data_IF_215125198893
#
_entry.id   IF_215125198893
#
_cell.length_a   1.000
_cell.length_b   1.000
_cell.length_c   1.000
_cell.angle_alpha   90.00
_cell.angle_beta   90.00
_cell.angle_gamma   90.00
#
_symmetry.space_group_name_H-M   'P 1'
#
loop_
_entity.id
_entity.type
_entity.pdbx_description
1 polymer ?
#
# COMPACT_ATOMS: atom_id res chain seq x y z
N UNK A 1 -1.96 53.01 -10.87
CA UNK A 1 -0.87 54.26 -10.36
C UNK A 1 -0.63 53.46 -9.31
N UNK A 2 0.01 52.63 -8.43
CA UNK A 2 0.82 51.22 -8.89
C UNK A 2 1.34 50.90 -7.63
N UNK A 3 1.42 49.25 -7.76
CA UNK A 3 2.25 48.06 -7.94
C UNK A 3 3.63 48.60 -7.13
N UNK A 4 3.51 48.09 -5.93
CA UNK A 4 5.03 47.09 -5.26
C UNK A 4 5.17 47.19 -4.17
N UNK A 5 4.60 45.52 -3.61
CA UNK A 5 5.50 44.85 -3.01
C UNK A 5 4.97 43.31 -2.98
N UNK A 6 5.27 42.45 -4.54
CA UNK A 6 5.27 41.27 -5.08
C UNK A 6 6.22 40.73 -4.84
N UNK A 7 7.33 40.42 -4.31
CA UNK A 7 8.34 39.77 -3.79
C UNK A 7 8.32 39.11 -2.81
N UNK A 8 8.13 37.79 -3.52
CA UNK A 8 8.98 36.43 -2.37
C UNK A 8 9.10 35.12 -3.26
N UNK A 9 9.45 35.05 -4.27
CA UNK A 9 10.09 33.60 -4.59
C UNK A 9 8.94 32.24 -4.43
N UNK A 10 9.19 32.35 -6.07
CA UNK A 10 8.80 31.37 -7.16
C UNK A 10 10.08 30.28 -6.41
N UNK A 11 9.97 29.60 -5.93
CA UNK A 11 10.70 28.21 -5.72
C UNK A 11 9.80 27.39 -6.34
N UNK A 12 10.48 26.89 -7.01
CA UNK A 12 10.90 25.34 -7.91
C UNK A 12 10.35 24.60 -6.68
N UNK A 13 9.13 24.02 -6.74
CA UNK A 13 8.63 22.96 -5.90
C UNK A 13 9.47 21.72 -6.24
N UNK A 14 11.07 21.40 -6.21
CA UNK A 14 11.89 20.15 -6.85
C UNK A 14 10.83 19.41 -6.22
N UNK A 15 10.09 18.19 -6.24
CA UNK A 15 9.73 17.28 -6.10
C UNK A 15 10.52 16.55 -4.86
N UNK A 16 11.33 16.88 -4.15
CA UNK A 16 12.63 16.20 -3.14
C UNK A 16 11.41 15.18 -2.26
N UNK A 17 11.16 13.93 -3.16
CA UNK A 17 10.27 12.75 -2.89
C UNK A 17 11.21 12.27 -1.60
N UNK A 18 11.07 12.94 -0.26
CA UNK A 18 11.60 12.68 1.14
C UNK A 18 10.36 11.03 0.99
N UNK A 19 11.01 10.34 -0.06
CA UNK A 19 10.77 8.98 1.05
C UNK A 19 11.46 8.83 2.08
N UNK A 20 10.92 8.87 2.96
CA UNK A 20 11.27 8.71 4.54
C UNK A 20 10.86 7.06 4.28
N UNK A 21 11.70 6.28 3.57
CA UNK A 21 12.34 4.74 3.77
C UNK A 21 12.63 4.47 4.96
N UNK A 22 11.66 3.89 5.63
CA UNK A 22 11.98 3.21 6.92
C UNK A 22 12.83 2.39 7.03
N UNK A 23 13.84 3.42 8.01
CA UNK A 23 15.18 2.73 8.86
C UNK A 23 14.58 1.62 9.49
N UNK A 24 13.59 1.06 9.24
CA UNK A 24 13.33 -0.20 10.57
C UNK A 24 14.64 -0.99 10.67
N UNK A 25 15.47 -0.78 11.78
CA UNK A 25 16.46 -1.62 11.80
C UNK A 25 16.79 -3.37 11.72
N UNK A 26 17.55 -3.23 10.47
CA UNK A 26 18.63 -4.59 9.94
C UNK A 26 18.85 -5.39 11.17
N UNK A 27 17.49 -6.29 11.13
CA UNK A 27 17.62 -7.66 12.16
C UNK A 27 18.12 -8.59 11.46
N UNK A 28 19.90 -8.95 10.94
CA UNK A 28 20.65 -9.67 10.64
C UNK A 28 20.18 -10.51 9.40
N UNK A 29 20.41 -9.88 8.13
CA UNK A 29 20.21 -10.73 7.21
C UNK A 29 21.30 -11.62 6.99
N UNK A 30 21.30 -12.82 6.19
CA UNK A 30 22.58 -13.02 4.85
C UNK A 30 22.95 -12.11 4.50
N UNK A 31 24.11 -12.38 4.18
CA UNK A 31 24.97 -10.82 3.94
C UNK A 31 24.81 -11.09 2.43
N UNK A 32 24.65 -12.36 1.70
CA UNK A 32 24.51 -12.47 0.32
C UNK A 32 23.25 -11.97 -0.09
N UNK A 33 21.70 -11.85 0.67
CA UNK A 33 20.59 -11.36 0.52
C UNK A 33 20.53 -10.18 0.16
N UNK A 34 21.42 -8.95 1.41
CA UNK A 34 21.11 -7.71 1.59
C UNK A 34 21.93 -7.14 0.29
N UNK A 35 23.41 -7.99 -0.26
CA UNK A 35 24.30 -7.37 -1.35
C UNK A 35 23.05 -7.38 -2.11
N UNK A 36 22.65 -8.51 -2.65
CA UNK A 36 21.86 -8.43 -3.84
C UNK A 36 20.34 -7.37 -3.90
N UNK A 37 19.94 -7.06 -2.72
CA UNK A 37 18.84 -6.21 -2.30
C UNK A 37 19.36 -4.94 -2.69
N UNK A 38 20.79 -4.27 -2.21
CA UNK A 38 21.68 -3.11 -2.48
C UNK A 38 21.72 -2.59 -4.27
N UNK A 39 22.24 -3.97 -4.40
CA UNK A 39 22.57 -4.36 -6.28
C UNK A 39 21.06 -4.04 -7.14
N UNK A 40 20.41 -4.28 -6.53
CA UNK A 40 18.89 -4.30 -7.30
C UNK A 40 18.59 -2.72 -7.23
N UNK A 41 18.59 -2.51 -5.93
CA UNK A 41 18.69 -0.85 -6.02
C UNK A 41 18.97 0.05 -6.62
N UNK A 42 20.82 0.22 -6.61
CA UNK A 42 21.28 0.77 -7.63
C UNK A 42 21.14 0.71 -8.66
N UNK A 43 20.59 -0.65 -9.63
CA UNK A 43 19.95 -0.95 -10.66
C UNK A 43 18.57 -0.09 -11.03
N UNK A 44 17.51 -0.06 -10.12
CA UNK A 44 16.18 0.16 -10.24
C UNK A 44 16.72 1.80 -11.29
N UNK A 45 17.54 2.62 -11.13
CA UNK A 45 17.61 3.78 -11.95
C UNK A 45 18.30 4.00 -13.44
N UNK A 46 18.66 2.87 -13.82
CA UNK A 46 19.47 2.02 -15.15
C UNK A 46 18.61 1.68 -16.13
N UNK A 47 18.01 0.21 -15.26
CA UNK A 47 17.67 -0.70 -15.80
C UNK A 47 16.57 -1.16 -14.56
N UNK A 48 15.30 -0.55 -14.99
CA UNK A 48 14.25 -1.21 -14.25
C UNK A 48 13.00 -2.66 -14.23
N UNK A 49 13.33 -2.89 -14.96
CA UNK A 49 13.52 -4.45 -15.53
C UNK A 49 13.92 -5.21 -14.76
N UNK A 50 15.13 -5.14 -15.02
CA UNK A 50 16.11 -6.19 -14.21
C UNK A 50 16.34 -6.07 -13.12
N UNK A 51 16.26 -4.69 -12.06
CA UNK A 51 16.19 -4.64 -10.58
C UNK A 51 14.71 -5.08 -10.22
N UNK A 52 13.27 -5.26 -10.75
CA UNK A 52 12.31 -6.19 -10.67
C UNK A 52 12.73 -7.52 -10.33
N UNK A 53 13.34 -8.17 -11.44
CA UNK A 53 13.50 -9.22 -11.36
C UNK A 53 14.32 -10.13 -10.31
N UNK A 54 15.56 -8.77 -10.26
CA UNK A 54 16.59 -9.00 -8.63
C UNK A 54 16.12 -8.89 -7.62
N UNK A 55 14.96 -7.73 -7.61
CA UNK A 55 14.27 -8.06 -6.18
C UNK A 55 13.46 -9.44 -5.93
N UNK A 56 12.81 -10.35 -6.91
CA UNK A 56 11.91 -10.87 -7.04
C UNK A 56 12.81 -11.70 -6.89
N UNK A 57 13.85 -12.19 -6.93
CA UNK A 57 15.27 -12.88 -6.32
C UNK A 57 15.54 -13.14 -5.25
N UNK A 58 15.03 -12.15 -4.45
CA UNK A 58 15.42 -12.03 -2.86
C UNK A 58 14.60 -12.86 -2.11
N UNK A 59 13.31 -13.16 -2.41
CA UNK A 59 12.53 -13.74 -1.65
C UNK A 59 13.13 -15.32 -1.98
N UNK A 60 13.29 -15.58 -3.05
CA UNK A 60 13.65 -16.81 -3.31
C UNK A 60 15.18 -17.37 -2.81
N UNK A 61 15.94 -16.86 -2.10
CA UNK A 61 17.02 -17.25 -1.59
C UNK A 61 16.79 -17.15 0.07
N UNK A 62 15.85 -16.49 0.60
CA UNK A 62 15.57 -16.64 1.73
C UNK A 62 14.69 -18.19 2.28
N UNK A 63 15.16 -19.40 3.05
CA UNK A 63 14.72 -20.13 2.87
C UNK A 63 13.35 -20.16 4.11
N UNK A 64 13.19 -19.21 4.70
CA UNK A 64 11.89 -19.06 5.28
C UNK A 64 11.39 -17.10 5.08
N UNK A 65 10.13 -17.30 4.91
CA UNK A 65 9.55 -15.66 4.55
C UNK A 65 10.18 -14.57 5.43
N UNK A 66 10.92 -13.88 5.15
CA UNK A 66 11.80 -13.08 5.98
C UNK A 66 11.47 -11.47 5.91
N UNK A 67 12.68 -10.34 6.63
CA UNK A 67 12.52 -8.99 6.10
C UNK A 67 12.91 -8.65 4.92
N UNK A 68 14.02 -8.94 4.01
CA UNK A 68 14.34 -8.94 2.93
C UNK A 68 13.73 -9.29 1.71
N UNK A 69 12.94 -10.71 1.83
CA UNK A 69 12.41 -10.77 1.00
C UNK A 69 11.03 -9.84 1.09
N UNK A 70 10.20 -9.40 2.09
CA UNK A 70 9.18 -7.97 1.84
C UNK A 70 9.61 -7.36 1.87
N UNK A 71 10.89 -6.30 2.17
CA UNK A 71 11.66 -5.40 1.38
C UNK A 71 11.56 -5.28 -0.22
N UNK A 72 12.14 -6.59 -0.80
CA UNK A 72 12.61 -6.89 -2.15
C UNK A 72 10.89 -6.88 -2.91
N UNK A 73 9.73 -7.60 -2.20
CA UNK A 73 8.77 -7.45 -2.80
C UNK A 73 7.96 -6.57 -2.72
N UNK A 74 8.24 -5.35 -1.62
CA UNK A 74 7.46 -3.74 -1.80
C UNK A 74 8.18 -3.26 -2.35
N UNK A 75 9.60 -3.15 -2.89
CA UNK A 75 10.15 -2.01 -4.63
C UNK A 75 10.09 -2.77 -5.64
N UNK A 76 9.75 -4.33 -5.93
CA UNK A 76 9.41 -4.41 -6.94
C UNK A 76 8.12 -4.32 -7.32
N UNK A 77 6.79 -4.07 -6.51
CA UNK A 77 5.27 -3.77 -6.64
C UNK A 77 5.75 -2.05 -7.18
N UNK A 78 6.31 -1.37 -6.50
CA UNK A 78 6.36 -0.21 -6.73
C UNK A 78 6.55 0.20 -8.36
N UNK A 79 8.05 -0.33 -8.84
CA UNK A 79 8.55 -0.12 -10.02
C UNK A 79 7.55 -1.15 -10.91
N UNK A 80 7.17 -2.11 -10.67
CA UNK A 80 5.68 -3.01 -12.04
C UNK A 80 5.01 -1.32 -11.86
N UNK A 81 4.40 -1.05 -10.95
CA UNK A 81 3.27 -0.21 -11.05
C UNK A 81 3.39 1.10 -11.62
N UNK A 82 4.84 2.03 -11.75
CA UNK A 82 5.24 2.42 -12.31
C UNK A 82 5.12 2.32 -13.87
N UNK A 83 6.06 0.99 -14.24
CA UNK A 83 6.28 0.67 -15.12
C UNK A 83 4.69 0.04 -16.16
N UNK A 84 3.37 0.44 -15.96
CA UNK A 84 2.12 0.16 -16.03
C UNK A 84 2.22 -1.43 -15.80
N UNK A 85 2.67 -2.43 -15.21
CA UNK A 85 2.27 -4.19 -15.14
C UNK A 85 1.45 -4.20 -14.00
N UNK A 86 0.31 -3.66 -14.16
CA UNK A 86 -0.66 -3.76 -13.12
C UNK A 86 -1.08 -5.19 -12.74
N UNK A 87 -1.28 -6.15 -13.52
CA UNK A 87 -1.19 -7.27 -13.16
C UNK A 87 -0.08 -8.50 -12.98
N UNK A 88 1.03 -8.18 -12.94
CA UNK A 88 2.01 -8.68 -11.99
C UNK A 88 2.13 -8.01 -10.81
N UNK A 89 2.19 -6.57 -10.61
CA UNK A 89 2.08 -5.89 -9.42
C UNK A 89 0.74 -6.75 -8.60
N UNK A 90 0.02 -6.76 -9.07
CA UNK A 90 -1.31 -7.20 -8.28
C UNK A 90 -0.95 -8.50 -7.46
N UNK A 91 -0.12 -9.70 -8.62
CA UNK A 91 0.27 -10.97 -8.35
C UNK A 91 1.49 -10.73 -7.08
N UNK A 92 2.22 -9.91 -7.40
CA UNK A 92 3.36 -9.54 -6.38
C UNK A 92 2.60 -8.78 -5.03
N UNK A 93 2.27 -8.69 -4.76
CA UNK A 93 1.07 -7.71 -3.69
C UNK A 93 0.24 -8.92 -2.75
N UNK A 94 -0.10 -9.95 -3.77
CA UNK A 94 -0.68 -11.27 -3.48
C UNK A 94 0.42 -11.82 -2.65
N UNK A 95 1.39 -12.14 -3.27
CA UNK A 95 2.75 -12.83 -2.10
C UNK A 95 2.99 -12.00 -1.14
N UNK A 96 3.37 -10.23 -1.13
CA UNK A 96 3.53 -9.74 -0.19
C UNK A 96 2.60 -9.75 1.31
N UNK A 97 1.00 -9.47 0.97
CA UNK A 97 0.20 -10.13 1.73
C UNK A 97 0.19 -11.44 2.58
N UNK A 98 1.05 -13.01 2.35
CA UNK A 98 1.28 -14.12 2.47
C UNK A 98 2.39 -13.54 3.94
N UNK A 99 3.29 -12.59 3.88
CA UNK A 99 4.36 -12.14 4.81
C UNK A 99 3.94 -11.66 5.75
N UNK A 100 2.87 -10.86 5.35
CA UNK A 100 1.88 -10.04 6.36
C UNK A 100 0.99 -11.08 7.68
N UNK A 101 1.04 -12.54 7.27
CA UNK A 101 0.39 -13.26 7.62
C UNK A 101 1.62 -14.20 9.04
N UNK A 102 2.39 -14.41 8.01
CA UNK A 102 3.52 -15.00 9.33
C UNK A 102 4.73 -14.33 9.25
N UNK A 103 5.16 -13.76 9.00
CA UNK A 103 6.73 -13.35 8.98
C UNK A 103 6.80 -11.83 9.40
N UNK A 104 6.01 -10.76 9.28
CA UNK A 104 6.44 -9.42 9.80
C UNK A 104 5.37 -9.85 10.66
N UNK A 105 5.62 -8.36 12.08
CA UNK A 105 4.99 -7.66 12.77
C UNK A 105 3.79 -7.31 12.26
N UNK A 106 2.37 -7.37 13.21
CA UNK A 106 1.01 -6.54 12.95
C UNK A 106 1.44 -5.06 12.60
N UNK A 107 1.98 -4.08 12.96
CA UNK A 107 2.54 -2.85 13.30
C UNK A 107 3.31 -2.76 11.90
N UNK A 108 4.36 -3.45 11.54
CA UNK A 108 4.76 -3.10 10.19
C UNK A 108 4.56 -3.37 9.32
N UNK A 109 3.35 -4.20 9.00
CA UNK A 109 3.28 -4.70 7.95
C UNK A 109 1.47 -3.78 7.88
N UNK A 110 1.14 -3.10 8.60
CA UNK A 110 0.16 -2.19 8.35
C UNK A 110 0.81 -0.85 8.02
N UNK A 111 2.12 -0.55 8.81
CA UNK A 111 2.46 1.00 8.41
C UNK A 111 2.90 0.47 6.90
N UNK A 112 3.20 -0.97 6.35
CA UNK A 112 3.70 -0.97 5.00
C UNK A 112 2.84 -1.12 3.44
N UNK A 113 1.51 -1.80 3.95
CA UNK A 113 0.56 -1.45 3.46
C UNK A 113 -0.35 -0.32 3.46
N UNK A 114 -0.30 0.61 4.48
CA UNK A 114 -0.78 1.63 4.10
C UNK A 114 0.32 2.84 3.22
N UNK A 115 1.64 2.59 3.13
CA UNK A 115 2.35 3.34 2.70
C UNK A 115 2.29 3.05 1.05
N UNK A 116 2.01 1.49 1.32
CA UNK A 116 1.90 1.15 -0.27
C UNK A 116 0.64 1.53 -1.34
N UNK A 117 -0.47 1.58 -0.32
CA UNK A 117 -1.60 1.76 -1.00
C UNK A 117 -1.40 3.20 -1.36
N UNK A 118 -0.95 3.95 -0.25
CA UNK A 118 -0.88 6.08 -0.83
C UNK A 118 -0.15 5.95 -1.60
N UNK A 119 1.27 5.09 -1.93
CA UNK A 119 1.92 5.58 -3.26
C UNK A 119 1.28 4.85 -4.52
N UNK A 120 0.64 4.13 -4.38
CA UNK A 120 -0.28 3.36 -5.60
C UNK A 120 -1.57 5.03 -5.92
N UNK A 121 -2.29 4.82 -4.99
CA UNK A 121 -3.42 6.16 -5.23
C UNK A 121 -2.68 7.89 -5.68
N UNK A 122 -1.18 7.75 -4.79
CA UNK A 122 -0.90 8.89 -5.95
C UNK A 122 -0.21 8.73 -7.00
N UNK A 123 0.11 7.50 -7.86
CA UNK A 123 0.16 7.06 -8.94
C UNK A 123 -0.86 6.84 -9.71
N UNK A 124 -2.24 6.50 -9.47
CA UNK A 124 -2.76 6.35 -10.21
C UNK A 124 -3.54 6.88 -11.10
N UNK A 125 -2.53 7.94 -12.36
CA UNK A 125 -3.26 8.40 -13.04
C UNK A 125 -4.24 7.33 -14.33
N UNK A 126 -4.11 6.61 -14.41
CA UNK A 126 -5.35 6.04 -15.95
C UNK A 126 -6.33 5.07 -15.05
N UNK A 127 -7.19 4.81 -15.87
CA UNK A 127 -8.45 3.96 -15.41
C UNK A 127 -8.14 2.38 -15.25
N UNK A 128 -6.92 2.09 -16.21
CA UNK A 128 -6.05 0.63 -15.47
C UNK A 128 -5.37 0.39 -14.42
N UNK A 129 -5.09 2.09 -13.97
CA UNK A 129 -3.82 2.11 -12.29
C UNK A 129 -5.16 2.19 -11.29
N UNK A 130 -6.54 2.51 -11.75
CA UNK A 130 -8.05 2.84 -10.74
C UNK A 130 -8.01 1.29 -10.68
N UNK A 131 -7.98 0.32 -11.52
CA UNK A 131 -8.59 -0.88 -11.34
C UNK A 131 -7.52 -2.02 -10.70
N UNK A 132 -6.41 -1.21 -10.93
CA UNK A 132 -5.49 -1.98 -10.21
C UNK A 132 -5.83 -1.84 -8.54
N UNK A 133 -5.63 -0.60 -8.44
CA UNK A 133 -5.87 0.61 -6.81
C UNK A 133 -6.88 -0.87 -5.94
N UNK A 134 -8.21 -0.57 -7.10
CA UNK A 134 -9.45 -1.72 -6.69
C UNK A 134 -8.94 -3.03 -6.29
N UNK A 135 -8.33 -3.41 -7.16
CA UNK A 135 -7.58 -4.92 -6.85
C UNK A 135 -7.10 -5.31 -5.56
N UNK A 136 -5.83 -4.26 -5.25
CA UNK A 136 -5.26 -4.39 -3.91
C UNK A 136 -6.04 -3.59 -3.07
N UNK A 137 -6.72 -2.90 -3.07
CA UNK A 137 -7.78 -3.00 -1.59
C UNK A 137 -8.28 -3.59 -1.38
N UNK A 138 -9.24 -4.80 -2.17
CA UNK A 138 -9.81 -5.68 -2.28
C UNK A 138 -9.08 -6.98 -1.68
N UNK A 139 -7.90 -7.38 -1.83
CA UNK A 139 -7.04 -8.21 -1.64
C UNK A 139 -6.44 -7.78 -0.48
N UNK A 140 -6.32 -6.81 -0.03
CA UNK A 140 -5.76 -6.01 1.63
C UNK A 140 -6.86 -6.49 2.41
N UNK A 141 -8.38 -6.12 2.25
CA UNK A 141 -9.17 -6.52 2.99
C UNK A 141 -9.70 -7.91 3.31
N UNK A 142 -9.73 -8.72 1.71
CA UNK A 142 -9.45 -10.62 2.07
C UNK A 142 -8.90 -10.85 3.18
N UNK A 143 -7.10 -10.37 3.03
CA UNK A 143 -6.23 -10.63 4.02
C UNK A 143 -6.64 -9.85 5.39
N UNK A 144 -7.19 -8.91 5.62
CA UNK A 144 -7.45 -8.47 7.37
C UNK A 144 -8.61 -9.14 7.55
N UNK A 145 -9.27 -9.74 7.14
CA UNK A 145 -10.58 -10.59 7.58
C UNK A 145 -10.67 -11.60 8.15
N UNK A 146 -8.92 -12.08 7.97
CA UNK A 146 -8.79 -13.33 8.10
C UNK A 146 -7.65 -12.89 9.82
N UNK A 147 -7.47 -12.17 9.83
CA UNK A 147 -5.98 -11.46 10.67
C UNK A 147 -6.93 -10.66 11.85
N UNK A 148 -8.25 -10.49 11.95
CA UNK A 148 -8.64 -9.65 12.81
C UNK A 148 -8.53 -8.20 12.83
N UNK A 149 -8.07 -7.53 11.91
CA UNK A 149 -7.71 -6.28 12.40
C UNK A 149 -8.94 -5.54 11.74
N UNK A 150 -9.81 -5.02 12.50
CA UNK A 150 -11.02 -4.66 12.58
C UNK A 150 -10.66 -2.91 12.34
N UNK A 151 -10.00 -2.57 13.05
CA UNK A 151 -9.58 -1.12 12.56
C UNK A 151 -8.77 -0.29 11.28
N UNK A 152 -7.79 -1.70 10.71
CA UNK A 152 -7.18 -1.30 9.55
C UNK A 152 -7.96 -1.44 8.19
N UNK A 153 -9.38 -2.72 8.36
CA UNK A 153 -9.72 -2.89 7.68
C UNK A 153 -11.09 -1.87 7.42
N UNK A 154 -11.38 -1.05 8.55
CA UNK A 154 -12.58 -0.40 8.52
C UNK A 154 -12.10 1.20 8.32
N UNK A 155 -10.49 1.28 8.10
CA UNK A 155 -10.08 2.96 7.86
C UNK A 155 -9.50 1.94 5.93
N UNK A 156 -9.18 0.95 5.80
CA UNK A 156 -8.75 0.64 4.29
C UNK A 156 -10.55 0.75 3.07
N UNK A 157 -11.49 0.31 3.94
CA UNK A 157 -12.92 -0.01 3.10
C UNK A 157 -13.14 1.54 3.29
N UNK A 158 -13.06 2.72 4.46
CA UNK A 158 -13.58 3.74 3.95
C UNK A 158 -12.56 4.39 3.30
N UNK A 159 -11.41 4.51 2.76
CA UNK A 159 -10.45 4.53 1.68
C UNK A 159 -10.89 4.26 0.26
N UNK A 160 -11.57 2.96 0.47
CA UNK A 160 -12.16 2.46 -0.89
C UNK A 160 -13.71 3.34 -1.49
N UNK A 161 -14.82 2.95 -0.28
CA UNK A 161 -15.46 4.01 -0.59
C UNK A 161 -15.39 5.18 -1.32
N UNK A 162 -14.16 6.38 -0.39
CA UNK A 162 -13.55 7.23 -1.04
C UNK A 162 -13.91 7.58 -3.05
N UNK A 163 -12.92 6.38 -2.77
CA UNK A 163 -12.22 6.14 -4.61
C UNK A 163 -13.65 6.07 -5.19
N UNK A 164 -14.17 4.69 -4.76
CA UNK A 164 -15.74 4.70 -5.52
C UNK A 164 -16.78 5.86 -5.79
N UNK A 165 -16.41 6.67 -4.42
CA UNK A 165 -17.14 8.00 -4.50
C UNK A 165 -16.68 8.89 -5.65
N UNK A 166 -15.43 9.10 -6.11
CA UNK A 166 -14.57 9.88 -6.83
C UNK A 166 -15.04 9.41 -8.40
N UNK A 167 -15.28 8.15 -8.54
CA UNK A 167 -15.41 7.56 -9.73
C UNK A 167 -16.94 7.43 -10.25
N UNK A 168 -17.65 8.30 -8.84
CA UNK A 168 -19.33 8.27 -8.92
C UNK A 168 -19.59 6.74 -9.41
N UNK A 169 -19.32 5.16 -9.09
CA UNK A 169 -20.06 4.39 -9.06
C UNK A 169 -20.71 4.54 -7.29
N UNK A 170 -21.96 4.90 -7.67
CA UNK A 170 -22.62 4.97 -6.10
C UNK A 170 -23.65 3.83 -5.87
N UNK A 171 -23.22 2.65 -6.85
CA UNK A 171 -23.81 1.64 -6.52
C UNK A 171 -23.13 0.82 -5.72
N UNK A 172 -21.52 0.45 -5.46
CA UNK A 172 -21.19 -0.26 -5.26
C UNK A 172 -20.74 0.62 -3.93
N UNK A 173 -20.73 1.53 -3.79
CA UNK A 173 -20.33 2.30 -2.47
C UNK A 173 -21.90 2.10 -1.83
N UNK A 174 -23.03 2.21 -2.14
CA UNK A 174 -24.19 2.13 -1.48
C UNK A 174 -23.80 0.58 -0.60
N UNK A 175 -23.54 -0.63 -1.31
CA UNK A 175 -23.53 -1.56 -1.28
C UNK A 175 -22.45 -2.10 -0.10
N UNK A 176 -21.20 -1.12 -0.51
CA UNK A 176 -20.42 -0.99 1.19
C UNK A 176 -20.39 -0.40 1.78
N UNK A 177 -21.20 0.86 1.97
CA UNK A 177 -21.36 1.31 3.03
C UNK A 177 -22.07 0.52 3.76
N UNK A 178 -23.12 -0.35 3.66
CA UNK A 178 -24.39 -1.34 3.90
C UNK A 178 -23.35 -2.18 4.56
N UNK A 179 -22.51 -2.54 4.15
CA UNK A 179 -21.60 -3.65 4.72
C UNK A 179 -21.13 -3.24 5.64
N UNK A 180 -20.28 -2.16 5.64
CA UNK A 180 -19.64 -0.93 6.78
C UNK A 180 -20.42 -0.54 8.17
N UNK A 181 -21.63 -0.27 7.91
CA UNK A 181 -22.71 -0.09 8.73
C UNK A 181 -22.87 -1.33 9.27
N UNK A 182 -23.46 -2.29 8.33
CA UNK A 182 -22.98 -3.92 9.66
C UNK A 182 -22.11 -4.20 10.64
N UNK A 183 -20.79 -3.86 10.21
CA UNK A 183 -19.83 -4.25 10.73
C UNK A 183 -19.69 -3.32 11.60
N UNK A 184 -20.16 -2.68 11.95
CA UNK A 184 -20.19 -1.28 13.19
C UNK A 184 -21.52 -1.76 13.90
N UNK A 185 -22.74 -2.74 13.81
CA UNK A 185 -23.40 -2.81 14.67
C UNK A 185 -23.32 -4.60 15.15
N UNK A 186 -23.82 -4.19 16.55
CA UNK A 186 -24.01 -5.43 17.12
C UNK A 186 -25.15 -5.97 16.25
N UNK A 187 -25.63 -7.74 16.88
CA UNK A 187 -26.41 -8.25 15.98
C UNK A 187 -27.72 -8.37 16.47
N UNK A 188 -28.21 -7.33 17.54
CA UNK A 188 -29.47 -6.95 17.91
C UNK A 188 -29.53 -5.55 17.17
N UNK A 189 -28.77 -5.20 15.81
CA UNK A 189 -28.96 -4.06 15.16
C UNK A 189 -28.46 -2.70 15.85
N UNK A 190 -28.00 -2.46 17.44
CA UNK A 190 -27.58 -1.58 17.78
C UNK A 190 -26.35 -1.44 17.12
N UNK A 191 -25.90 0.01 17.50
CA UNK A 191 -24.37 1.08 17.17
C UNK A 191 -23.75 0.14 18.43
N UNK A 192 -22.47 -0.77 17.66
CA UNK A 192 -21.26 -1.26 18.77
C UNK A 192 -20.86 0.12 19.72
N UNK A 193 -20.82 0.06 21.04
CA UNK A 193 -20.45 1.00 21.37
C UNK A 193 -18.65 1.12 21.42
N UNK A 194 -17.92 0.19 21.37
CA UNK A 194 -16.49 0.13 21.64
C UNK A 194 -16.33 0.39 20.15
N UNK A 195 -17.47 0.40 18.96
CA UNK A 195 -16.51 0.73 17.27
C UNK A 195 -17.19 1.88 17.21
N UNK A 196 -17.77 2.65 18.19
CA UNK A 196 -18.71 4.00 17.89
C UNK A 196 -17.58 5.45 17.29
N UNK A 197 -16.36 5.39 17.69
CA UNK A 197 -15.11 6.05 16.58
C UNK A 197 -15.30 5.64 15.42
N UNK A 198 -15.56 4.53 15.24
CA UNK A 198 -15.55 4.10 13.16
C UNK A 198 -16.89 4.38 12.75
N UNK A 199 -17.78 4.29 13.89
CA UNK A 199 -19.19 4.68 13.37
C UNK A 199 -19.54 6.12 12.37
N UNK A 200 -18.54 6.69 13.19
CA UNK A 200 -18.64 8.23 12.72
C UNK A 200 -18.00 8.71 11.63
N UNK A 201 -16.97 7.76 11.42
CA UNK A 201 -16.44 8.00 10.39
C UNK A 201 -16.72 6.68 8.44
N UNK A 202 -17.69 6.29 9.21
CA UNK A 202 -18.95 5.59 8.10
C UNK A 202 -19.92 6.27 7.72
#
# INVERSE_FOLDING_TARGET
MSDDDDFMQDSDQEDYDFEYEDEDEDQGGDVDIENKYYNAKQMKADSPEEAIDEFLGVPALEEEKGDWGFKGLKQAIKLEFKLRRYDQAVQHYQELLTYVKSAVTRNYSEKSINNMLDFIEKNAEDEAANKCMEQFYSKTLDSFQSTNNERLWLKTNTKLARLWLDQKDYRRLTDKVRELHKACQLEDGSDDPSKGTYSLEV
#
